data_IF_505673416196
#
_entry.id   IF_505673416196
#
_cell.length_a   1.000
_cell.length_b   1.000
_cell.length_c   1.000
_cell.angle_alpha   90.00
_cell.angle_beta   90.00
_cell.angle_gamma   90.00
#
_symmetry.space_group_name_H-M   'P 1'
#
loop_
_entity.id
_entity.type
_entity.pdbx_description
1 polymer ?
#
# COMPACT_ATOMS: atom_id res chain seq x y z
N UNK A 1 -39.32 3.81 -37.00
CA UNK A 1 -38.51 3.53 -37.96
C UNK A 1 -37.60 2.19 -38.37
N UNK A 2 -38.22 1.17 -39.12
CA UNK A 2 -37.81 -0.19 -38.91
C UNK A 2 -36.97 -0.59 -39.87
N UNK A 3 -35.34 -1.64 -39.48
CA UNK A 3 -35.08 -2.45 -40.19
C UNK A 3 -34.36 -2.84 -39.29
N UNK A 4 -34.17 -4.23 -38.83
CA UNK A 4 -34.14 -5.55 -39.70
C UNK A 4 -32.14 -6.25 -39.87
N UNK A 5 -32.60 -7.25 -39.50
CA UNK A 5 -31.24 -8.48 -39.74
C UNK A 5 -30.83 -9.64 -38.91
N UNK A 6 -30.62 -10.44 -39.51
CA UNK A 6 -30.53 -11.61 -38.52
C UNK A 6 -29.48 -12.89 -39.36
N UNK A 7 -29.01 -13.30 -37.49
CA UNK A 7 -28.03 -14.49 -38.36
C UNK A 7 -26.83 -14.92 -38.93
N UNK A 8 -26.10 -15.60 -38.62
CA UNK A 8 -25.43 -16.54 -37.51
C UNK A 8 -24.14 -17.16 -38.00
N UNK A 9 -23.49 -18.22 -36.79
CA UNK A 9 -22.96 -19.29 -36.99
C UNK A 9 -21.73 -19.51 -38.06
N UNK A 10 -20.58 -19.61 -37.43
CA UNK A 10 -19.48 -20.79 -36.88
C UNK A 10 -18.07 -20.39 -37.05
N UNK A 11 -17.63 -21.35 -36.56
CA UNK A 11 -16.39 -21.89 -35.79
C UNK A 11 -15.28 -22.12 -36.71
N UNK A 12 -14.31 -22.35 -36.81
CA UNK A 12 -13.00 -23.25 -35.77
C UNK A 12 -11.34 -22.35 -36.01
N UNK A 13 -10.50 -22.91 -35.32
CA UNK A 13 -9.36 -23.23 -34.46
C UNK A 13 -7.88 -23.04 -35.77
N UNK A 14 -6.93 -22.61 -35.37
CA UNK A 14 -5.64 -23.08 -35.17
C UNK A 14 -4.59 -22.44 -35.72
N UNK A 15 -3.46 -22.11 -35.04
CA UNK A 15 -2.26 -22.33 -34.83
C UNK A 15 -1.01 -21.66 -36.11
N UNK A 16 0.03 -21.21 -35.05
CA UNK A 16 1.30 -21.19 -35.47
C UNK A 16 2.09 -20.20 -36.33
N UNK A 17 3.03 -19.42 -35.97
CA UNK A 17 4.38 -19.46 -36.66
C UNK A 17 4.95 -17.93 -36.26
N UNK A 18 6.06 -18.28 -34.94
CA UNK A 18 7.29 -18.87 -35.39
C UNK A 18 8.57 -17.17 -35.74
N UNK A 19 9.33 -17.06 -34.70
CA UNK A 19 10.85 -16.45 -34.81
C UNK A 19 11.61 -16.78 -35.64
N UNK A 20 12.05 -15.60 -36.05
CA UNK A 20 13.61 -15.69 -36.65
C UNK A 20 14.66 -15.16 -35.96
N UNK A 21 15.72 -16.24 -35.57
CA UNK A 21 17.13 -15.78 -35.28
C UNK A 21 18.22 -15.25 -35.93
N UNK A 22 19.10 -14.47 -35.70
CA UNK A 22 20.06 -13.85 -36.40
C UNK A 22 21.42 -14.16 -35.66
N UNK A 23 22.12 -14.19 -37.40
CA UNK A 23 23.24 -15.00 -36.82
C UNK A 23 24.46 -14.11 -36.49
N UNK A 24 25.88 -14.82 -35.33
CA UNK A 24 26.87 -13.98 -35.96
C UNK A 24 27.72 -14.31 -36.89
N UNK A 25 28.34 -12.93 -37.26
CA UNK A 25 29.51 -13.04 -38.22
C UNK A 25 30.56 -12.07 -37.53
N UNK A 26 31.87 -12.72 -37.61
CA UNK A 26 33.71 -11.98 -36.99
C UNK A 26 33.91 -12.23 -38.45
N UNK A 27 34.54 -10.75 -38.21
CA UNK A 27 35.72 -10.31 -39.06
C UNK A 27 36.88 -9.66 -38.58
N UNK A 28 37.82 -10.65 -38.76
CA UNK A 28 39.24 -9.54 -37.91
C UNK A 28 39.85 -9.08 -39.23
N UNK A 29 40.79 -7.87 -39.08
CA UNK A 29 42.62 -7.72 -39.28
C UNK A 29 42.85 -6.00 -38.84
N UNK A 30 44.27 -6.04 -38.71
CA UNK A 30 44.84 -4.96 -38.64
C UNK A 30 45.60 -4.38 -37.20
N UNK A 31 46.80 -4.99 -37.16
CA UNK A 31 48.03 -4.69 -35.62
C UNK A 31 48.36 -3.33 -36.23
N UNK A 32 48.84 -2.54 -35.65
CA UNK A 32 50.01 -1.54 -35.37
C UNK A 32 50.43 -1.06 -34.19
N UNK A 33 51.90 -1.19 -34.03
CA UNK A 33 52.37 -1.08 -32.59
C UNK A 33 52.83 0.49 -32.15
N UNK A 34 52.58 0.05 -30.61
CA UNK A 34 53.10 1.19 -29.57
C UNK A 34 53.06 2.38 -29.42
N UNK A 35 52.30 2.96 -28.36
CA UNK A 35 53.76 3.78 -27.53
C UNK A 35 53.02 3.96 -26.08
N UNK A 36 53.70 3.96 -24.97
CA UNK A 36 53.21 3.86 -23.61
C UNK A 36 52.59 4.91 -23.04
N UNK A 37 51.56 5.32 -21.85
CA UNK A 37 51.90 6.17 -20.92
C UNK A 37 51.06 5.68 -20.23
N UNK A 38 51.80 4.83 -18.77
CA UNK A 38 51.74 5.04 -17.31
C UNK A 38 51.36 6.11 -16.58
N UNK A 39 50.38 6.60 -16.31
CA UNK A 39 49.99 6.91 -14.75
C UNK A 39 48.39 7.51 -14.64
N UNK A 40 47.95 7.36 -13.54
CA UNK A 40 46.41 8.03 -13.20
C UNK A 40 45.28 6.92 -13.77
N UNK A 41 45.26 5.91 -12.77
CA UNK A 41 44.18 4.95 -12.79
C UNK A 41 44.40 4.66 -11.69
N UNK A 42 44.03 5.60 -9.95
CA UNK A 42 43.66 4.93 -8.94
C UNK A 42 42.90 5.86 -8.11
N UNK A 43 42.39 6.27 -8.01
CA UNK A 43 41.31 6.84 -7.00
C UNK A 43 39.31 6.58 -7.80
N UNK A 44 38.96 6.35 -8.14
CA UNK A 44 37.38 6.20 -8.89
C UNK A 44 37.05 4.64 -8.14
N UNK A 45 37.51 3.47 -7.62
CA UNK A 45 37.15 2.77 -7.14
C UNK A 45 36.35 2.55 -5.45
N UNK A 46 37.42 3.77 -5.42
CA UNK A 46 37.06 4.21 -3.62
C UNK A 46 35.99 4.66 -3.56
N UNK A 47 35.08 5.57 -4.32
CA UNK A 47 33.85 6.18 -3.97
C UNK A 47 32.40 5.28 -4.41
N UNK A 48 32.38 4.72 -5.09
CA UNK A 48 31.09 3.55 -5.46
C UNK A 48 31.06 2.74 -4.49
N UNK A 49 32.07 2.07 -3.62
CA UNK A 49 31.65 1.37 -2.50
C UNK A 49 31.16 2.24 -1.18
N UNK A 50 31.40 3.50 -0.81
CA UNK A 50 31.16 4.65 -0.19
C UNK A 50 29.68 4.80 -0.48
N UNK A 51 29.18 4.94 -1.51
CA UNK A 51 27.95 5.34 -1.32
C UNK A 51 26.54 4.45 -0.85
N UNK A 52 27.01 3.10 -1.45
CA UNK A 52 25.68 2.05 -0.49
C UNK A 52 25.73 1.57 0.85
N UNK A 53 27.09 1.55 1.73
CA UNK A 53 27.30 1.77 3.10
C UNK A 53 27.44 2.80 3.62
N UNK A 54 27.13 4.15 3.04
CA UNK A 54 27.22 5.05 3.71
C UNK A 54 25.07 5.56 4.02
N UNK A 55 24.64 4.68 2.72
CA UNK A 55 23.18 4.70 2.80
C UNK A 55 22.90 3.70 3.52
N UNK A 56 23.29 2.49 3.90
CA UNK A 56 22.92 1.27 4.32
C UNK A 56 22.90 1.64 6.14
N UNK A 57 24.16 2.27 6.31
CA UNK A 57 24.59 2.75 7.60
C UNK A 57 23.55 3.50 8.08
N UNK A 58 23.12 4.79 7.37
CA UNK A 58 21.97 5.73 8.04
C UNK A 58 20.27 5.40 7.90
N UNK A 59 20.26 4.49 7.16
CA UNK A 59 18.93 3.24 6.84
C UNK A 59 18.59 2.72 8.78
N UNK A 60 20.14 2.01 8.54
CA UNK A 60 19.97 1.31 10.40
C UNK A 60 19.91 2.54 11.41
N UNK A 61 20.79 3.80 11.71
CA UNK A 61 20.69 4.40 12.24
C UNK A 61 19.16 5.31 12.58
N UNK A 62 18.72 5.29 11.66
CA UNK A 62 17.21 5.84 11.67
C UNK A 62 16.14 4.82 11.78
N UNK A 63 16.48 3.18 11.84
CA UNK A 63 15.63 2.17 12.32
C UNK A 63 15.84 1.94 13.45
N UNK A 64 17.12 2.47 14.22
CA UNK A 64 17.40 2.74 15.92
C UNK A 64 16.74 3.43 16.36
N UNK A 65 16.62 4.95 15.64
CA UNK A 65 16.05 6.06 16.07
C UNK A 65 14.56 6.28 16.57
N UNK A 66 13.39 5.47 15.21
CA UNK A 66 12.57 4.93 15.25
C UNK A 66 12.29 3.89 16.31
N UNK A 67 12.75 2.67 16.17
CA UNK A 67 12.58 2.01 17.77
C UNK A 67 12.12 2.54 18.91
N UNK A 68 13.18 3.21 18.92
CA UNK A 68 13.60 3.76 20.39
C UNK A 68 12.43 5.22 20.56
N UNK A 69 11.81 5.53 19.33
CA UNK A 69 10.36 7.04 19.81
C UNK A 69 9.45 5.91 19.88
N UNK A 70 9.15 4.45 19.06
CA UNK A 70 8.24 3.97 19.70
C UNK A 70 7.95 3.20 21.17
N UNK A 71 9.38 2.72 21.66
CA UNK A 71 9.57 2.31 22.91
C UNK A 71 9.01 3.52 24.05
N UNK A 72 9.46 4.79 23.81
CA UNK A 72 8.72 5.83 24.65
C UNK A 72 7.85 6.04 24.08
N UNK A 73 6.85 5.88 23.17
CA UNK A 73 5.41 5.99 23.46
C UNK A 73 4.59 5.25 23.87
N UNK A 74 5.31 3.91 23.65
CA UNK A 74 4.22 2.72 24.28
C UNK A 74 4.45 2.70 25.71
N UNK A 75 5.35 2.98 26.30
CA UNK A 75 5.81 3.30 27.99
C UNK A 75 4.70 4.23 28.59
N UNK A 76 4.57 5.47 27.51
CA UNK A 76 3.47 6.70 27.99
C UNK A 76 2.64 6.38 27.78
N UNK A 77 1.72 5.07 27.07
CA UNK A 77 0.11 4.66 26.64
C UNK A 77 0.35 4.24 28.14
N UNK A 78 0.80 3.26 28.72
CA UNK A 78 0.96 2.47 29.74
C UNK A 78 1.32 2.97 31.09
N UNK A 79 2.12 3.99 31.00
CA UNK A 79 2.03 5.01 32.37
C UNK A 79 1.20 6.02 32.31
N UNK A 80 0.37 6.25 31.59
CA UNK A 80 -1.09 7.35 31.46
C UNK A 80 -0.11 8.31 31.59
N UNK A 81 1.29 8.64 31.09
CA UNK A 81 1.78 10.18 31.06
C UNK A 81 1.69 10.59 29.52
N UNK A 82 1.44 11.80 29.27
CA UNK A 82 1.56 12.27 28.23
C UNK A 82 2.89 12.28 27.04
N UNK A 83 2.83 11.45 25.89
CA UNK A 83 3.61 11.22 24.92
C UNK A 83 4.79 12.53 24.78
N UNK A 84 5.66 12.99 25.22
CA UNK A 84 6.42 14.59 24.39
C UNK A 84 7.68 14.09 23.54
N UNK A 85 7.23 14.34 21.69
CA UNK A 85 7.68 14.20 20.85
C UNK A 85 9.44 14.65 20.67
N UNK A 86 8.70 16.05 21.22
CA UNK A 86 10.39 16.78 21.25
C UNK A 86 11.57 16.72 22.30
N UNK A 87 11.08 16.00 23.10
CA UNK A 87 11.64 16.23 24.62
C UNK A 87 12.50 14.05 24.26
N UNK A 88 12.04 14.01 23.39
CA UNK A 88 12.42 12.27 23.11
C UNK A 88 13.23 12.17 21.97
N UNK A 89 13.31 13.02 21.21
CA UNK A 89 14.20 13.25 20.13
C UNK A 89 15.34 13.61 20.40
N UNK A 90 15.71 14.52 21.87
CA UNK A 90 16.44 15.23 22.41
C UNK A 90 17.39 14.40 23.37
N UNK A 91 16.99 13.16 24.05
CA UNK A 91 17.77 12.52 24.62
C UNK A 91 18.75 11.24 23.54
N UNK A 92 19.15 11.63 22.61
CA UNK A 92 19.86 10.77 21.87
C UNK A 92 20.78 9.71 22.03
N UNK A 93 21.59 10.06 23.25
CA UNK A 93 22.77 9.11 23.85
C UNK A 93 22.52 7.51 24.16
N UNK A 94 21.67 7.02 23.64
CA UNK A 94 21.05 5.73 24.40
C UNK A 94 21.11 4.61 22.95
N UNK A 95 22.01 3.78 23.79
CA UNK A 95 21.52 2.59 22.24
C UNK A 95 20.60 1.53 22.38
N UNK A 96 19.61 1.21 21.36
CA UNK A 96 18.83 0.66 21.08
C UNK A 96 19.14 -1.00 21.22
N UNK A 97 18.57 -2.18 21.86
CA UNK A 97 19.40 -3.31 21.23
C UNK A 97 18.48 -3.94 20.01
N UNK A 98 19.51 -4.42 19.41
CA UNK A 98 18.99 -4.96 17.85
C UNK A 98 17.73 -6.31 17.86
N UNK A 99 17.09 -6.41 19.12
CA UNK A 99 15.51 -6.88 18.99
C UNK A 99 14.47 -6.22 19.27
N UNK A 100 14.45 -5.04 19.98
CA UNK A 100 13.58 -3.94 19.79
C UNK A 100 13.47 -3.17 18.40
N UNK A 101 14.57 -3.32 17.33
CA UNK A 101 14.25 -2.81 16.12
C UNK A 101 13.33 -4.07 15.06
N UNK A 102 13.76 -5.13 15.98
CA UNK A 102 13.35 -6.45 14.85
C UNK A 102 11.77 -6.57 15.76
N UNK A 103 11.49 -6.32 16.46
CA UNK A 103 10.11 -6.03 17.26
C UNK A 103 9.44 -4.58 16.87
N UNK A 104 10.15 -3.85 16.78
CA UNK A 104 9.35 -2.41 16.02
C UNK A 104 8.88 -3.14 14.87
N UNK A 105 9.78 -3.15 14.16
CA UNK A 105 9.81 -3.28 12.14
C UNK A 105 8.28 -4.76 12.31
N UNK A 106 8.53 -5.49 12.76
CA UNK A 106 7.26 -6.59 13.27
C UNK A 106 6.27 -6.38 13.37
N UNK A 107 5.93 -5.46 14.49
CA UNK A 107 4.69 -4.77 15.14
C UNK A 107 4.05 -3.97 14.27
N UNK A 108 4.93 -2.93 13.16
CA UNK A 108 4.37 -2.26 11.97
C UNK A 108 3.86 -3.34 10.92
N UNK A 109 4.35 -4.47 10.81
CA UNK A 109 4.18 -5.28 9.51
C UNK A 109 2.95 -5.85 9.70
N UNK A 110 2.81 -6.31 11.37
CA UNK A 110 1.71 -7.22 12.02
C UNK A 110 1.36 -6.66 13.23
N UNK A 111 0.80 -5.52 12.95
CA UNK A 111 -0.08 -4.98 14.26
C UNK A 111 -1.84 -5.74 14.59
N UNK A 112 -1.86 -6.38 14.09
CA UNK A 112 -3.49 -7.50 14.26
C UNK A 112 -4.54 -6.44 14.58
N UNK A 113 -4.51 -5.01 13.73
CA UNK A 113 -5.69 -4.22 14.25
C UNK A 113 -5.85 -3.46 12.65
N UNK A 114 -7.12 -3.17 12.14
CA UNK A 114 -8.01 -2.75 11.03
C UNK A 114 -8.48 -1.81 11.44
N UNK A 115 -8.41 -0.81 10.38
CA UNK A 115 -10.21 0.80 10.51
C UNK A 115 -11.19 -0.11 10.65
N UNK A 116 -12.61 0.64 11.19
CA UNK A 116 -13.48 0.39 11.38
C UNK A 116 -14.14 0.51 10.04
N UNK A 117 -14.09 1.03 9.30
CA UNK A 117 -14.65 1.23 7.67
C UNK A 117 -14.96 0.07 6.99
N UNK A 118 -13.97 -0.99 7.06
CA UNK A 118 -14.19 -2.13 6.38
C UNK A 118 -13.75 -3.16 7.49
N UNK A 119 -13.98 -4.55 7.19
CA UNK A 119 -13.98 -5.80 7.67
C UNK A 119 -12.90 -6.57 6.89
N UNK A 120 -12.17 -7.41 7.66
CA UNK A 120 -10.69 -8.10 6.95
C UNK A 120 -11.21 -9.61 7.08
N UNK A 121 -10.92 -10.96 6.46
CA UNK A 121 -10.74 -11.91 6.35
C UNK A 121 -9.51 -12.59 5.92
N UNK A 122 -8.74 -13.10 6.40
CA UNK A 122 -7.43 -14.17 5.78
C UNK A 122 -8.24 -15.63 5.52
N UNK A 123 -7.32 -15.94 4.53
CA UNK A 123 -8.19 -17.49 4.40
C UNK A 123 -7.09 -18.25 3.65
N UNK A 124 -6.95 -19.39 3.88
CA UNK A 124 -6.11 -20.83 3.28
C UNK A 124 -6.65 -20.44 1.25
N UNK A 125 -5.32 -20.80 1.00
CA UNK A 125 -5.07 -20.78 -0.58
C UNK A 125 -6.08 -21.96 -1.44
N UNK A 126 -5.70 -22.99 -0.10
CA UNK A 126 -5.97 -24.27 -0.91
C UNK A 126 -7.31 -24.64 -0.73
N UNK A 127 -7.66 -24.53 0.74
CA UNK A 127 -9.08 -25.15 1.11
C UNK A 127 -10.28 -24.21 1.40
N UNK A 128 -9.91 -22.83 0.86
CA UNK A 128 -10.85 -21.73 1.27
C UNK A 128 -11.32 -21.55 3.24
N UNK A 129 -10.61 -22.08 3.88
CA UNK A 129 -10.96 -22.10 5.08
C UNK A 129 -10.64 -20.66 5.36
N UNK A 130 -11.12 -20.11 6.36
CA UNK A 130 -10.76 -18.52 7.05
C UNK A 130 -9.97 -19.33 8.09
N UNK A 131 -8.92 -18.54 8.11
CA UNK A 131 -7.50 -18.20 8.96
C UNK A 131 -7.96 -17.16 10.36
N UNK A 132 -8.18 -15.97 10.09
CA UNK A 132 -8.17 -14.87 10.25
C UNK A 132 -9.94 -14.19 10.03
N UNK A 133 -10.25 -13.25 10.88
CA UNK A 133 -11.33 -12.47 10.46
C UNK A 133 -11.14 -11.35 11.84
N UNK A 134 -11.36 -9.81 11.52
CA UNK A 134 -11.53 -8.70 12.11
C UNK A 134 -13.05 -8.67 12.91
N UNK A 135 -12.65 -8.43 14.33
CA UNK A 135 -14.10 -8.58 15.13
C UNK A 135 -15.49 -8.11 14.39
N UNK A 136 -15.40 -7.04 13.60
CA UNK A 136 -17.06 -6.62 13.67
C UNK A 136 -16.58 -7.18 11.79
N UNK A 137 -16.27 -7.97 11.62
CA UNK A 137 -16.66 -9.02 10.22
C UNK A 137 -18.18 -9.59 10.16
N UNK A 138 -18.45 -10.10 11.29
CA UNK A 138 -20.07 -10.91 11.76
C UNK A 138 -21.03 -9.42 11.35
N UNK A 139 -20.51 -8.45 12.37
CA UNK A 139 -21.44 -7.15 11.91
C UNK A 139 -22.06 -6.87 10.61
N UNK A 140 -20.93 -6.21 10.35
CA UNK A 140 -20.73 -5.61 8.96
C UNK A 140 -20.99 -6.73 7.63
N UNK A 141 -20.96 -7.76 7.58
CA UNK A 141 -21.65 -8.65 6.84
C UNK A 141 -22.87 -9.62 6.62
N UNK A 142 -23.56 -9.12 8.06
CA UNK A 142 -24.88 -8.96 8.09
C UNK A 142 -25.45 -10.47 8.70
N UNK A 143 -24.08 -11.46 9.56
CA UNK A 143 -24.26 -12.79 9.81
C UNK A 143 -25.09 -13.12 11.38
N UNK A 144 -25.04 -11.64 12.10
CA UNK A 144 -25.42 -11.77 13.62
C UNK A 144 -26.99 -12.19 13.53
N UNK A 145 -26.96 -13.24 14.48
CA UNK A 145 -28.46 -13.85 15.22
C UNK A 145 -29.45 -12.40 14.85
N UNK A 146 -30.40 -12.58 14.16
CA UNK A 146 -31.73 -11.72 14.31
C UNK A 146 -32.09 -12.00 15.85
N UNK A 147 -32.93 -11.27 16.56
CA UNK A 147 -33.89 -11.70 17.74
C UNK A 147 -34.23 -12.34 18.07
N UNK A 148 -34.51 -13.06 17.05
CA UNK A 148 -35.27 -14.75 17.63
C UNK A 148 -34.25 -16.05 17.46
N UNK A 149 -33.93 -16.43 18.47
CA UNK A 149 -33.29 -17.80 18.66
C UNK A 149 -34.45 -19.08 17.69
N UNK A 150 -34.06 -19.11 16.84
CA UNK A 150 -34.31 -20.37 15.79
C UNK A 150 -32.63 -21.02 16.40
N UNK A 151 -33.07 -22.44 17.05
CA UNK A 151 -32.34 -23.03 18.13
C UNK A 151 -31.46 -23.57 17.17
N UNK A 152 -30.56 -23.57 16.02
CA UNK A 152 -29.90 -23.96 15.16
C UNK A 152 -29.40 -23.69 14.40
N UNK A 153 -28.64 -21.94 14.32
CA UNK A 153 -28.24 -21.28 13.15
C UNK A 153 -26.88 -21.77 13.66
N UNK A 154 -25.32 -22.46 13.38
CA UNK A 154 -24.17 -22.16 13.11
C UNK A 154 -23.70 -20.97 13.12
N UNK A 155 -22.25 -20.77 14.30
CA UNK A 155 -21.88 -19.99 13.81
C UNK A 155 -21.31 -19.16 12.47
N UNK A 156 -21.91 -18.40 11.49
CA UNK A 156 -21.68 -18.48 10.20
C UNK A 156 -20.25 -18.33 9.92
N UNK A 157 -19.33 -17.52 10.61
CA UNK A 157 -18.04 -17.26 10.51
C UNK A 157 -17.32 -16.79 11.68
N UNK A 158 -16.15 -18.17 11.35
CA UNK A 158 -15.34 -19.06 12.56
C UNK A 158 -13.98 -19.42 11.81
N UNK A 159 -12.82 -19.46 12.40
CA UNK A 159 -11.50 -19.84 12.57
C UNK A 159 -12.21 -21.34 11.42
N UNK A 160 -11.25 -21.98 10.23
CA UNK A 160 -12.23 -22.92 9.72
C UNK A 160 -13.21 -22.76 8.55
N UNK A 161 -14.43 -21.92 9.00
CA UNK A 161 -15.08 -21.71 8.09
C UNK A 161 -14.87 -21.59 6.59
N UNK A 162 -15.26 -22.22 5.74
CA UNK A 162 -15.34 -22.03 3.89
C UNK A 162 -15.94 -20.37 3.69
N UNK A 163 -15.18 -19.89 3.23
CA UNK A 163 -15.50 -18.45 3.00
C UNK A 163 -16.38 -18.16 2.11
N UNK A 164 -16.22 -19.19 0.89
CA UNK A 164 -17.04 -19.00 -0.27
C UNK A 164 -18.59 -19.07 0.55
N UNK A 165 -18.91 -19.41 1.42
CA UNK A 165 -20.61 -19.95 2.38
C UNK A 165 -21.09 -18.66 2.45
N UNK A 166 -20.31 -17.35 3.25
CA UNK A 166 -20.50 -15.86 3.35
C UNK A 166 -21.12 -14.83 2.23
N UNK A 167 -20.78 -15.45 1.16
CA UNK A 167 -20.80 -14.72 -0.07
C UNK A 167 -21.95 -15.52 -0.91
N UNK A 168 -22.86 -14.54 -2.08
CA UNK A 168 -23.84 -15.47 -2.66
C UNK A 168 -22.95 -15.96 -4.01
N UNK A 169 -23.58 -17.05 -4.42
CA UNK A 169 -22.99 -18.09 -5.17
C UNK A 169 -21.79 -17.62 -6.60
N UNK A 170 -22.86 -16.60 -7.00
CA UNK A 170 -21.90 -15.57 -7.96
C UNK A 170 -20.56 -14.81 -7.64
N UNK A 171 -20.38 -14.48 -6.12
CA UNK A 171 -19.61 -13.75 -5.06
C UNK A 171 -18.38 -15.19 -5.13
N UNK A 172 -18.91 -16.45 -5.20
CA UNK A 172 -17.62 -17.15 -4.81
C UNK A 172 -17.58 -17.76 -6.06
N UNK A 173 -18.20 -17.69 -6.97
CA UNK A 173 -16.97 -18.25 -8.43
C UNK A 173 -16.09 -17.09 -8.73
N UNK A 174 -16.51 -15.58 -8.20
CA UNK A 174 -15.59 -14.53 -8.80
C UNK A 174 -14.80 -14.57 -7.86
N UNK A 175 -14.16 -15.22 -6.33
CA UNK A 175 -13.56 -15.32 -5.67
C UNK A 175 -12.51 -16.56 -5.35
N UNK A 176 -13.20 -17.69 -6.40
CA UNK A 176 -12.48 -18.91 -6.66
C UNK A 176 -11.29 -18.76 -7.94
N UNK A 177 -11.86 -17.57 -8.88
CA UNK A 177 -11.33 -16.75 -9.95
C UNK A 177 -10.09 -16.25 -9.81
N UNK A 178 -10.44 -14.99 -8.78
CA UNK A 178 -8.87 -14.77 -8.20
C UNK A 178 -7.79 -15.50 -7.27
N UNK A 179 -8.56 -16.46 -6.16
CA UNK A 179 -7.50 -17.06 -6.00
C UNK A 179 -6.72 -17.98 -6.60
N UNK A 180 -7.46 -18.38 -8.03
CA UNK A 180 -6.36 -19.01 -9.01
C UNK A 180 -5.66 -18.32 -10.06
N UNK A 181 -6.04 -16.78 -9.78
CA UNK A 181 -5.22 -16.04 -10.99
C UNK A 181 -3.69 -15.88 -10.61
N UNK A 182 -2.76 -15.79 -11.54
CA UNK A 182 -1.44 -15.63 -11.42
C UNK A 182 -1.21 -14.60 -10.60
N UNK A 183 -1.98 -13.26 -11.16
CA UNK A 183 -1.77 -11.75 -10.71
C UNK A 183 -2.97 -11.47 -9.80
N UNK A 184 -3.12 -11.38 -8.75
CA UNK A 184 -4.31 -11.75 -7.53
C UNK A 184 -4.52 -9.83 -8.01
N UNK A 185 -3.55 -9.21 -8.20
CA UNK A 185 -3.67 -7.36 -8.00
C UNK A 185 -4.70 -6.48 -9.13
N UNK A 186 -4.66 -7.50 -10.27
CA UNK A 186 -5.30 -7.26 -11.48
C UNK A 186 -6.65 -7.36 -11.86
N UNK A 187 -7.18 -8.27 -10.49
CA UNK A 187 -8.73 -8.09 -10.49
C UNK A 187 -9.23 -7.68 -9.38
N UNK A 188 -8.75 -6.78 -8.59
CA UNK A 188 -8.95 -5.99 -7.35
C UNK A 188 -9.62 -4.47 -8.27
N UNK A 189 -10.65 -3.87 -7.91
CA UNK A 189 -11.76 -4.47 -6.54
C UNK A 189 -12.57 -5.94 -7.07
N UNK A 190 -12.55 -6.25 -6.32
CA UNK A 190 -13.45 -7.56 -6.69
C UNK A 190 -15.13 -7.01 -6.21
N UNK A 191 -16.44 -6.85 -7.13
CA UNK A 191 -17.24 -6.77 -6.23
C UNK A 191 -18.35 -7.64 -6.51
N UNK A 192 -18.69 -8.29 -4.57
CA UNK A 192 -18.70 -9.48 -4.10
C UNK A 192 -20.35 -8.86 -3.35
N UNK A 193 -21.28 -10.26 -2.77
CA UNK A 193 -22.46 -9.73 -2.19
C UNK A 193 -22.36 -10.44 -0.76
N UNK A 194 -23.15 -9.45 0.08
CA UNK A 194 -22.88 -10.92 1.07
C UNK A 194 -24.45 -11.76 1.36
N UNK A 195 -24.27 -13.35 1.20
CA UNK A 195 -24.70 -14.42 1.22
C UNK A 195 -26.70 -13.70 2.36
N UNK A 196 -26.13 -13.14 3.08
CA UNK A 196 -27.23 -12.89 4.29
C UNK A 196 -28.09 -12.08 3.86
N UNK A 197 -27.28 -10.51 4.11
CA UNK A 197 -28.07 -9.79 3.84
C UNK A 197 -27.64 -8.41 2.58
N UNK A 198 -27.46 -9.27 1.18
CA UNK A 198 -27.57 -8.79 0.20
C UNK A 198 -26.40 -7.98 0.01
N UNK A 199 -25.67 -7.38 0.71
CA UNK A 199 -25.00 -5.78 0.66
C UNK A 199 -23.56 -6.28 -0.01
N UNK A 200 -23.22 -4.94 -1.01
CA UNK A 200 -22.14 -5.32 -1.73
C UNK A 200 -21.03 -4.68 -1.12
N UNK A 201 -19.90 -5.10 -1.48
CA UNK A 201 -18.91 -5.02 -1.19
C UNK A 201 -17.53 -4.55 -2.26
N UNK A 202 -16.74 -4.35 -2.13
CA UNK A 202 -15.34 -3.99 -2.81
C UNK A 202 -14.57 -5.05 -1.85
N UNK A 203 -13.94 -6.08 -2.71
CA UNK A 203 -13.25 -7.20 -2.02
C UNK A 203 -11.72 -6.88 -3.08
N UNK A 204 -10.59 -6.41 -2.22
CA UNK A 204 -9.41 -6.06 -2.64
C UNK A 204 -8.26 -7.44 -1.52
N UNK A 205 -7.89 -8.03 -2.54
CA UNK A 205 -7.25 -9.46 -2.37
C UNK A 205 -5.69 -9.09 -2.11
N UNK A 206 -5.16 -9.51 -1.85
CA UNK A 206 -3.72 -9.69 -1.45
C UNK A 206 -2.80 -11.03 -0.67
N UNK A 207 -2.12 -11.50 -1.54
CA UNK A 207 -1.54 -12.66 -1.02
C UNK A 207 -0.34 -12.67 -0.01
N UNK A 208 -0.15 -13.34 1.43
CA UNK A 208 0.36 -13.06 2.15
C UNK A 208 1.03 -14.51 2.72
N UNK A 209 2.07 -14.86 3.74
CA UNK A 209 3.31 -15.82 3.68
C UNK A 209 2.09 -16.80 4.23
N UNK A 210 0.99 -16.53 5.03
CA UNK A 210 -0.25 -17.80 5.44
C UNK A 210 -1.29 -17.93 4.31
N UNK A 211 -1.11 -17.36 3.64
CA UNK A 211 -2.74 -17.10 2.64
C UNK A 211 -3.66 -15.89 1.90
N UNK A 212 -4.35 -15.62 1.68
CA UNK A 212 -4.96 -14.68 1.07
C UNK A 212 -5.49 -13.88 2.31
N UNK A 213 -5.50 -12.06 2.21
CA UNK A 213 -6.16 -11.49 3.10
C UNK A 213 -7.06 -10.87 1.80
N UNK A 214 -8.31 -10.49 2.63
CA UNK A 214 -9.31 -10.30 1.72
C UNK A 214 -9.87 -8.91 2.42
N UNK A 215 -9.28 -7.45 2.12
CA UNK A 215 -10.21 -6.34 2.47
C UNK A 215 -11.77 -6.13 1.74
N UNK A 216 -12.53 -5.97 2.48
CA UNK A 216 -14.06 -5.16 2.35
C UNK A 216 -14.48 -4.42 2.93
N UNK A 217 -14.73 -3.59 1.78
CA UNK A 217 -15.27 -2.25 1.74
C UNK A 217 -17.05 -2.14 1.37
N UNK A 218 -17.51 -1.57 2.27
CA UNK A 218 -19.28 -1.44 1.93
C UNK A 218 -18.95 -0.54 0.99
N UNK A 219 -19.57 -1.00 -0.31
CA UNK A 219 -20.33 -0.52 -1.74
C UNK A 219 -21.28 0.54 -1.22
N UNK A 220 -21.46 1.47 -1.70
CA UNK A 220 -22.95 2.65 -1.40
C UNK A 220 -24.20 1.66 -2.45
N UNK A 221 -25.01 1.60 -1.77
CA UNK A 221 -25.88 0.69 -1.96
C UNK A 221 -26.63 1.37 -2.82
N UNK A 222 -26.01 2.40 -4.27
CA UNK A 222 -26.10 2.65 -4.81
C UNK A 222 -26.65 1.54 -6.41
N UNK A 223 -27.53 1.78 -7.56
CA UNK A 223 -27.71 1.51 -8.40
C UNK A 223 -26.28 0.53 -9.12
N UNK A 224 -25.95 -0.70 -9.25
CA UNK A 224 -24.95 -0.78 -10.33
C UNK A 224 -24.79 -0.52 -10.89
N UNK A 225 -25.74 -0.01 -11.79
CA UNK A 225 -25.19 1.20 -12.82
C UNK A 225 -23.97 2.47 -12.68
N UNK A 226 -24.51 3.46 -11.54
CA UNK A 226 -24.20 4.65 -11.14
C UNK A 226 -22.84 3.83 -10.49
N UNK A 227 -22.06 2.77 -9.77
CA UNK A 227 -21.19 2.46 -9.66
C UNK A 227 -20.27 2.38 -10.26
N UNK A 228 -20.72 1.84 -11.49
CA UNK A 228 -20.09 1.55 -12.68
C UNK A 228 -19.61 2.90 -13.62
N UNK A 229 -20.79 3.82 -13.34
CA UNK A 229 -20.50 5.52 -14.05
C UNK A 229 -19.18 6.23 -13.34
N UNK A 230 -19.50 6.07 -12.00
CA UNK A 230 -18.64 6.61 -10.92
C UNK A 230 -17.18 6.20 -11.15
N UNK A 231 -16.95 4.77 -11.14
CA UNK A 231 -15.45 3.81 -11.66
C UNK A 231 -15.18 4.31 -12.70
N UNK A 232 -15.85 4.68 -13.93
CA UNK A 232 -15.23 4.84 -15.21
C UNK A 232 -15.30 6.22 -15.20
N UNK A 233 -15.90 7.36 -14.41
CA UNK A 233 -15.38 8.81 -14.18
C UNK A 233 -14.49 8.82 -13.63
N UNK A 234 -14.53 8.44 -12.37
CA UNK A 234 -12.80 8.32 -11.91
C UNK A 234 -11.67 8.39 -12.74
N UNK A 235 -11.82 6.92 -13.83
CA UNK A 235 -10.65 7.01 -14.53
C UNK A 235 -10.35 7.95 -15.41
N UNK A 236 -11.47 8.43 -15.93
CA UNK A 236 -11.52 9.98 -16.85
C UNK A 236 -11.36 10.53 -16.27
N UNK A 237 -11.60 11.33 -15.01
CA UNK A 237 -10.47 12.43 -14.80
C UNK A 237 -9.28 12.19 -14.49
N UNK A 238 -8.14 10.94 -13.68
CA UNK A 238 -7.51 10.33 -13.91
C UNK A 238 -6.62 10.56 -14.83
N UNK A 239 -7.59 9.96 -16.25
CA UNK A 239 -6.98 10.37 -17.30
C UNK A 239 -6.56 11.54 -17.87
N UNK A 240 -7.78 12.53 -17.72
CA UNK A 240 -7.26 13.33 -18.19
C UNK A 240 -6.27 14.48 -17.32
N UNK A 241 -6.36 13.94 -15.73
CA UNK A 241 -4.89 14.77 -15.12
C UNK A 241 -3.99 14.22 -15.86
N UNK A 242 -3.39 12.65 -16.23
CA UNK A 242 -1.98 12.45 -16.52
C UNK A 242 -1.92 13.27 -17.91
N UNK A 243 -3.10 13.19 -19.20
CA UNK A 243 -2.65 13.95 -20.22
C UNK A 243 -2.65 15.57 -19.99
N UNK A 244 -2.92 16.18 -19.08
CA UNK A 244 -2.60 17.49 -18.83
C UNK A 244 -1.14 17.61 -18.27
N UNK A 245 -0.28 16.83 -16.98
CA UNK A 245 0.60 17.05 -16.91
C UNK A 245 1.98 16.40 -18.19
N UNK A 246 1.48 15.45 -18.92
CA UNK A 246 1.93 15.27 -19.88
C UNK A 246 2.30 16.11 -20.92
N UNK A 247 1.44 17.42 -20.96
CA UNK A 247 1.58 18.65 -22.01
C UNK A 247 1.86 19.20 -21.27
N UNK A 248 2.45 19.60 -20.14
CA UNK A 248 3.44 20.59 -19.48
C UNK A 248 4.75 20.99 -20.26
N UNK A 249 5.31 21.90 -20.37
CA UNK A 249 6.68 22.13 -20.61
C UNK A 249 7.82 21.57 -19.40
N UNK A 250 8.63 21.28 -20.26
CA UNK A 250 9.46 20.37 -19.43
C UNK A 250 10.89 21.43 -18.63
N UNK A 251 11.17 21.15 -17.55
CA UNK A 251 12.37 21.42 -17.05
C UNK A 251 12.12 22.48 -15.89
N UNK A 252 10.26 22.22 -15.81
CA UNK A 252 9.81 23.07 -14.56
C UNK A 252 9.06 22.30 -13.40
N UNK A 253 10.10 21.91 -12.70
CA UNK A 253 9.45 20.91 -11.59
C UNK A 253 8.16 21.27 -10.46
N UNK A 254 8.64 23.17 -10.42
CA UNK A 254 7.70 23.45 -9.43
C UNK A 254 6.39 23.21 -10.13
N UNK A 255 6.23 23.96 -11.08
CA UNK A 255 4.91 23.35 -12.20
C UNK A 255 4.30 22.57 -12.04
N UNK A 256 5.34 21.50 -12.32
CA UNK A 256 4.99 19.90 -12.31
C UNK A 256 3.81 19.54 -10.74
N UNK A 257 4.84 19.69 -9.85
CA UNK A 257 4.25 19.95 -8.16
C UNK A 257 3.21 20.86 -7.96
N UNK A 258 2.93 21.44 -8.65
CA UNK A 258 1.90 22.54 -7.82
C UNK A 258 0.34 22.01 -9.15
N UNK A 259 0.65 21.75 -10.35
CA UNK A 259 -0.22 20.74 -10.99
C UNK A 259 -0.85 19.75 -10.81
N UNK A 260 0.21 18.59 -9.75
CA UNK A 260 -0.37 17.59 -9.50
C UNK A 260 -1.39 17.84 -8.12
N UNK A 261 -0.50 18.52 -7.29
CA UNK A 261 -1.89 19.17 -5.53
C UNK A 261 -3.18 19.34 -6.65
N UNK A 262 -3.04 20.33 -7.40
CA UNK A 262 -4.71 20.54 -8.31
C UNK A 262 -5.04 19.61 -8.44
N UNK A 263 -4.29 18.94 -9.29
CA UNK A 263 -5.54 17.34 -9.95
C UNK A 263 -5.93 16.70 -9.37
N UNK A 264 -5.19 16.13 -8.24
CA UNK A 264 -5.03 15.32 -7.09
C UNK A 264 -6.31 15.81 -5.87
N UNK A 265 -6.40 17.49 -5.64
CA UNK A 265 -7.38 17.81 -5.20
C UNK A 265 -8.78 17.46 -5.74
N UNK A 266 -8.48 18.32 -6.80
CA UNK A 266 -9.75 17.90 -7.58
C UNK A 266 -10.73 16.80 -7.68
N UNK A 267 -9.45 15.46 -7.74
CA UNK A 267 -10.51 14.24 -8.33
C UNK A 267 -10.65 13.85 -6.24
N UNK A 268 -9.87 13.94 -5.49
CA UNK A 268 -10.00 13.33 -4.32
C UNK A 268 -10.99 13.91 -3.51
N UNK A 269 -11.18 15.36 -3.53
CA UNK A 269 -12.08 16.43 -2.78
C UNK A 269 -11.14 16.60 -1.85
N UNK A 270 -9.91 15.69 -0.77
CA UNK A 270 -9.54 16.32 0.48
C UNK A 270 -9.42 17.58 0.37
N UNK A 271 -9.19 18.24 1.91
CA UNK A 271 -8.83 19.80 2.28
C UNK A 271 -8.08 20.27 1.91
N UNK A 272 -6.84 19.66 1.88
CA UNK A 272 -5.34 19.81 1.92
C UNK A 272 -4.63 18.72 0.87
N UNK A 273 -4.06 18.95 -0.19
CA UNK A 273 -3.43 17.96 -1.10
C UNK A 273 -1.64 18.71 -1.31
N UNK A 274 -0.70 17.98 -0.80
CA UNK A 274 0.46 18.46 -0.66
C UNK A 274 1.69 17.75 -1.73
N UNK A 275 2.54 17.87 -2.18
CA UNK A 275 4.03 17.14 -2.03
C UNK A 275 4.69 17.56 -1.43
N UNK A 276 5.14 16.21 -0.79
CA UNK A 276 6.12 16.09 0.51
C UNK A 276 7.25 15.56 -0.03
N UNK A 277 8.41 16.31 -0.13
CA UNK A 277 9.54 15.71 -0.87
C UNK A 277 10.46 15.79 0.23
N UNK A 278 11.24 14.11 0.15
CA UNK A 278 12.59 14.08 1.24
C UNK A 278 13.82 14.66 0.84
N UNK A 279 14.86 15.25 1.16
CA UNK A 279 16.02 15.69 1.59
C UNK A 279 16.69 14.44 1.56
N UNK A 280 18.73 15.13 1.18
CA UNK A 280 19.19 13.85 1.58
C UNK A 280 19.73 13.51 2.91
N UNK A 281 19.83 14.16 3.77
CA UNK A 281 19.88 14.01 5.38
C UNK A 281 18.06 13.41 5.80
N UNK A 282 17.25 12.95 4.65
CA UNK A 282 15.94 11.75 5.20
C UNK A 282 15.24 12.87 5.75
N UNK A 283 14.75 14.19 6.04
CA UNK A 283 13.91 15.12 6.58
C UNK A 283 13.30 15.58 5.50
N UNK A 284 12.05 16.25 5.42
CA UNK A 284 11.29 16.23 4.28
C UNK A 284 10.58 17.63 4.46
N UNK A 285 10.04 17.78 3.41
CA UNK A 285 9.73 19.56 3.17
C UNK A 285 8.11 19.64 2.09
N UNK A 286 7.86 20.29 2.79
CA UNK A 286 6.42 20.43 1.76
C UNK A 286 6.55 21.52 0.43
N UNK A 287 6.83 21.06 -0.52
CA UNK A 287 7.39 21.54 -1.80
C UNK A 287 6.17 22.42 -2.37
N UNK A 288 4.68 21.98 -3.02
CA UNK A 288 3.87 22.54 -3.15
C UNK A 288 2.75 21.96 -2.33
N UNK A 289 1.46 22.43 -2.43
CA UNK A 289 0.17 22.77 -1.70
C UNK A 289 -0.82 23.32 -2.63
N UNK A 290 -1.94 22.92 -1.95
CA UNK A 290 -3.45 23.01 -2.58
C UNK A 290 -4.25 22.82 -1.63
N UNK A 291 -4.88 23.46 -1.00
CA UNK A 291 -5.51 23.85 -0.04
C UNK A 291 -6.70 24.59 0.15
N UNK A 292 -7.79 24.04 1.26
CA UNK A 292 -9.35 24.96 0.72
C UNK A 292 -8.35 26.28 1.87
N UNK A 293 -9.07 27.39 1.43
CA UNK A 293 -8.60 29.26 1.56
C UNK A 293 -8.40 29.24 3.56
N UNK A 294 -9.30 28.61 4.18
CA UNK A 294 -9.09 28.72 5.43
C UNK A 294 -8.19 27.87 6.58
N UNK A 295 -7.75 27.07 6.20
CA UNK A 295 -6.35 26.91 6.66
C UNK A 295 -5.59 27.02 6.62
N UNK A 296 -4.44 27.35 7.77
CA UNK A 296 -2.98 27.67 7.39
C UNK A 296 -2.44 27.25 6.71
N UNK A 297 -1.27 27.49 6.09
CA UNK A 297 -0.52 26.97 4.85
C UNK A 297 0.65 25.79 5.67
N UNK A 298 1.08 24.84 4.73
CA UNK A 298 2.24 24.30 5.42
C UNK A 298 3.56 24.26 3.95
N UNK A 299 3.11 24.85 2.77
CA UNK A 299 3.96 25.47 1.91
C UNK A 299 5.38 25.76 3.12
N UNK A 300 7.00 25.17 2.21
CA UNK A 300 7.81 25.64 2.99
C UNK A 300 8.66 25.14 4.13
N UNK A 301 7.53 24.29 5.04
CA UNK A 301 7.99 23.97 6.22
C UNK A 301 8.72 22.70 6.23
N UNK A 302 9.62 22.58 6.82
CA UNK A 302 10.31 21.36 7.05
C UNK A 302 10.04 20.86 8.54
N UNK A 303 10.39 19.04 8.06
CA UNK A 303 9.46 18.39 9.07
C UNK A 303 10.88 17.08 8.99
N UNK A 304 11.17 16.36 10.74
CA UNK A 304 12.21 15.96 10.70
C UNK A 304 11.86 14.25 10.84
N UNK A 305 13.11 13.75 9.58
CA UNK A 305 13.12 12.66 9.14
C UNK A 305 12.45 11.27 9.97
N UNK A 306 12.12 11.59 11.27
CA UNK A 306 11.55 10.49 12.64
C UNK A 306 10.24 10.80 12.42
N UNK A 307 9.53 11.68 11.58
CA UNK A 307 8.20 11.84 11.17
C UNK A 307 7.28 10.72 10.56
N UNK A 308 8.65 10.44 9.56
CA UNK A 308 7.64 9.49 8.68
C UNK A 308 9.57 8.29 8.99
N UNK A 309 8.66 7.13 9.56
CA UNK A 309 9.83 6.38 10.18
C UNK A 309 10.12 5.27 8.48
N UNK A 310 11.58 5.13 8.51
CA UNK A 310 12.11 4.40 7.54
C UNK A 310 11.26 3.23 7.44
N UNK A 311 10.57 2.39 8.04
CA UNK A 311 10.09 1.41 7.74
C UNK A 311 9.05 1.81 6.81
N UNK A 312 8.14 2.63 7.44
CA UNK A 312 7.02 3.31 6.89
C UNK A 312 7.37 3.98 4.99
N UNK A 313 8.62 4.58 4.65
CA UNK A 313 9.32 4.51 3.36
C UNK A 313 9.60 3.32 2.97
N UNK A 314 9.88 2.49 3.60
CA UNK A 314 9.79 1.03 2.88
C UNK A 314 8.49 0.50 2.41
N UNK A 315 7.75 0.55 3.09
CA UNK A 315 6.40 0.00 2.80
C UNK A 315 5.49 0.86 1.60
N UNK A 316 6.20 2.17 1.84
CA UNK A 316 5.55 2.74 0.35
C UNK A 316 5.85 2.90 -0.77
N UNK A 317 7.18 1.92 -0.83
CA UNK A 317 7.54 1.58 -2.12
C UNK A 317 6.89 0.15 -2.56
N UNK A 318 6.46 -0.28 -1.61
CA UNK A 318 5.11 -2.38 -2.39
C UNK A 318 4.37 -1.45 -2.43
N UNK A 319 3.61 -0.87 -1.22
CA UNK A 319 2.19 -0.36 -1.62
C UNK A 319 2.23 1.20 -1.46
N UNK A 320 1.90 1.55 -2.55
CA UNK A 320 1.93 3.12 -2.98
C UNK A 320 0.87 3.79 -2.65
N UNK A 321 -0.05 3.25 -2.04
CA UNK A 321 -1.31 4.38 -1.77
C UNK A 321 -1.53 3.80 -0.29
N UNK A 322 -2.22 4.83 0.52
CA UNK A 322 -2.07 4.74 1.71
C UNK A 322 -3.38 5.24 2.02
N UNK A 323 -4.76 4.64 3.04
CA UNK A 323 -5.77 5.87 2.92
C UNK A 323 -5.94 5.30 4.72
N UNK A 324 -5.91 6.59 5.44
CA UNK A 324 -6.74 6.51 6.62
C UNK A 324 -7.97 7.37 6.78
N UNK A 325 -8.82 6.19 7.17
CA UNK A 325 -10.33 7.29 7.29
C UNK A 325 -10.53 8.41 8.33
N UNK A 326 -9.83 7.94 9.93
CA UNK A 326 -10.25 8.85 10.57
C UNK A 326 -9.12 8.23 11.73
N UNK A 327 -8.41 9.27 11.96
CA UNK A 327 -7.42 9.07 13.51
C UNK A 327 -8.04 8.66 14.93
N UNK A 328 -9.28 9.03 14.58
CA UNK A 328 -9.55 9.17 15.89
C UNK A 328 -10.97 7.65 15.87
N UNK A 329 -10.86 7.02 15.27
CA UNK A 329 -11.73 5.69 15.45
C UNK A 329 -11.09 4.63 15.58
N UNK A 330 -11.81 4.06 16.88
CA UNK A 330 -11.11 2.51 17.63
C UNK A 330 -10.68 1.62 16.46
N UNK A 331 -9.41 1.39 16.84
CA UNK A 331 -8.73 0.12 15.85
C UNK A 331 -9.41 -0.92 16.17
N UNK A 332 -10.40 -1.91 15.04
CA UNK A 332 -11.02 -3.30 15.19
C UNK A 332 -9.61 -4.34 15.56
N UNK A 333 -9.88 -5.42 16.46
CA UNK A 333 -8.34 -6.57 16.33
C UNK A 333 -9.03 -7.05 15.32
N UNK A 334 -8.04 -8.81 15.10
CA UNK A 334 -8.13 -9.19 14.33
C UNK A 334 -8.30 -10.54 15.02
N UNK A 335 -9.14 -11.31 14.83
CA UNK A 335 -9.26 -12.68 15.46
C UNK A 335 -8.56 -13.65 14.43
N UNK A 336 -7.71 -14.59 15.09
CA UNK A 336 -7.09 -15.48 14.22
C UNK A 336 -6.87 -16.70 14.95
N UNK A 337 -5.94 -17.63 14.06
CA UNK A 337 -6.03 -19.02 14.52
C UNK A 337 -4.77 -19.05 15.41
N UNK A 338 -5.07 -19.84 16.44
CA UNK A 338 -3.84 -20.32 17.86
C UNK A 338 -2.78 -20.67 17.00
N UNK A 339 -3.19 -21.69 15.77
CA UNK A 339 -1.69 -22.51 15.09
C UNK A 339 -1.13 -21.63 14.66
N UNK A 340 -1.35 -20.11 14.24
CA UNK A 340 -0.33 -19.54 13.34
C UNK A 340 0.81 -18.92 14.48
N UNK A 341 1.47 -19.19 13.99
CA UNK A 341 2.97 -18.63 14.51
C UNK A 341 3.82 -17.37 15.25
N UNK A 342 2.77 -17.09 14.17
CA UNK A 342 2.80 -14.88 14.22
C UNK A 342 1.89 -14.78 13.38
N UNK A 343 1.24 -12.92 14.39
CA UNK A 343 -0.08 -12.32 13.84
C UNK A 343 0.16 -12.16 12.26
N UNK A 344 -0.52 -12.15 11.76
CA UNK A 344 -0.76 -12.09 10.32
C UNK A 344 -0.38 -10.65 9.80
N UNK A 345 0.38 -11.15 8.71
CA UNK A 345 0.79 -9.71 7.58
C UNK A 345 -0.47 -8.65 7.38
N UNK A 346 -0.22 -7.70 7.82
CA UNK A 346 -1.33 -6.44 7.42
C UNK A 346 -1.02 -5.42 6.49
N UNK A 347 0.51 -5.55 6.13
CA UNK A 347 1.26 -4.12 5.34
C UNK A 347 0.27 -4.18 3.84
N UNK A 348 -0.12 -5.02 3.17
CA UNK A 348 -0.46 -4.88 2.14
C UNK A 348 -2.06 -4.69 2.13
N UNK A 349 -2.90 -4.42 3.44
CA UNK A 349 -4.25 -4.45 3.75
C UNK A 349 -4.76 -2.47 3.62
N UNK A 350 -5.55 -2.80 3.01
CA UNK A 350 -6.09 -1.20 2.48
C UNK A 350 -6.81 -0.66 4.21
N UNK A 351 -6.78 -1.60 4.57
CA UNK A 351 -7.77 -1.48 6.19
C UNK A 351 -6.76 -0.72 7.09
N UNK A 352 -5.44 -1.57 7.18
CA UNK A 352 -4.71 -1.69 7.90
C UNK A 352 -4.82 -0.40 8.68
N UNK A 353 -4.63 -0.45 10.35
CA UNK A 353 -4.77 0.91 11.01
C UNK A 353 -3.69 1.37 11.50
N UNK A 354 -3.75 2.46 11.98
CA UNK A 354 -2.61 3.60 11.58
C UNK A 354 -1.89 3.00 13.02
N UNK A 355 -0.57 3.18 13.23
CA UNK A 355 0.24 2.68 14.61
C UNK A 355 -0.68 4.42 15.34
N UNK A 356 -0.30 3.99 16.72
CA UNK A 356 -0.77 4.67 17.56
C UNK A 356 -0.26 6.24 17.79
N UNK A 357 1.17 6.28 17.75
CA UNK A 357 1.73 7.49 17.05
C UNK A 357 1.27 8.21 16.32
N UNK A 358 1.29 7.78 15.41
CA UNK A 358 0.92 8.29 13.93
C UNK A 358 -0.12 8.85 14.19
N UNK A 359 -1.46 7.93 14.82
CA UNK A 359 -2.94 8.49 15.16
C UNK A 359 -2.84 9.61 15.63
N UNK A 360 -2.25 9.76 16.79
CA UNK A 360 -2.01 11.04 17.62
C UNK A 360 -1.50 11.83 16.87
N UNK A 361 -0.19 11.67 16.02
CA UNK A 361 0.27 13.01 15.65
C UNK A 361 -0.67 13.70 14.47
N UNK A 362 -1.84 12.79 13.56
CA UNK A 362 -2.39 13.55 12.91
C UNK A 362 -3.86 14.02 13.62
N UNK A 363 -3.70 13.55 14.94
CA UNK A 363 -5.41 14.55 16.24
C UNK A 363 -4.20 15.48 16.46
N UNK A 364 -3.14 15.32 16.59
CA UNK A 364 -2.36 16.99 16.84
C UNK A 364 -2.27 18.28 15.85
N UNK A 365 -2.08 17.43 14.48
CA UNK A 365 -1.95 18.57 13.61
C UNK A 365 -3.51 19.08 12.66
N UNK A 366 -4.33 18.24 13.17
CA UNK A 366 -6.04 18.16 12.81
C UNK A 366 -6.45 17.69 11.50
N UNK A 367 -5.47 16.95 11.20
CA UNK A 367 -5.50 16.02 9.52
C UNK A 367 -6.21 14.50 10.24
N UNK A 368 -7.76 14.69 10.61
CA UNK A 368 -8.37 13.36 10.93
C UNK A 368 -8.26 12.29 9.92
N UNK A 369 -8.46 12.54 8.92
CA UNK A 369 -8.28 11.69 7.16
C UNK A 369 -7.06 12.01 6.33
N UNK A 370 -6.49 10.95 5.85
CA UNK A 370 -5.37 11.04 4.89
C UNK A 370 -5.58 10.32 3.87
N UNK A 371 -5.12 10.61 2.61
CA UNK A 371 -4.64 9.76 1.56
C UNK A 371 -2.87 9.98 1.18
N UNK A 372 -2.41 9.10 1.20
CA UNK A 372 -1.25 8.75 0.96
C UNK A 372 -0.20 8.42 -0.09
N UNK A 373 0.40 9.00 -1.37
CA UNK A 373 0.49 8.70 -2.61
C UNK A 373 1.94 8.12 -2.52
N UNK A 374 2.68 7.28 -2.82
CA UNK A 374 4.45 7.34 -2.82
C UNK A 374 4.67 7.73 -4.28
N UNK A 375 5.53 8.08 -4.17
CA UNK A 375 6.56 9.36 -5.87
C UNK A 375 7.55 8.28 -5.83
N UNK A 376 7.58 7.36 -6.70
CA UNK A 376 8.83 6.34 -7.60
C UNK A 376 9.45 6.92 -8.35
N UNK A 377 11.01 7.51 -8.13
CA UNK A 377 11.40 7.58 -9.19
C UNK A 377 12.58 6.51 -9.38
N UNK A 378 12.37 5.86 -10.62
CA UNK A 378 13.44 4.84 -10.83
C UNK A 378 15.45 5.36 -11.41
N UNK A 379 16.17 4.89 -10.19
CA UNK A 379 17.43 5.91 -10.54
C UNK A 379 17.58 5.30 -12.39
N UNK A 380 17.92 6.49 -13.15
CA UNK A 380 18.56 5.83 -14.61
C UNK A 380 20.42 5.30 -14.28
N UNK A 381 20.06 4.32 -13.09
CA UNK A 381 21.30 3.29 -13.18
C UNK A 381 21.45 2.57 -14.42
N UNK A 382 22.38 3.35 -15.22
CA UNK A 382 22.82 2.31 -16.41
C UNK A 382 24.18 1.05 -16.29
N UNK A 383 23.95 1.17 -14.82
CA UNK A 383 25.16 -0.14 -14.02
C UNK A 383 24.12 -1.11 -13.17
N UNK A 384 23.95 -2.02 -13.78
CA UNK A 384 23.34 -2.91 -12.93
C UNK A 384 23.62 -3.32 -11.78
N UNK A 385 22.56 -3.32 -10.87
CA UNK A 385 23.04 -3.79 -9.37
C UNK A 385 21.72 -4.44 -9.18
N UNK A 386 21.82 -5.95 -8.96
CA UNK A 386 20.78 -6.69 -9.04
C UNK A 386 20.03 -6.76 -7.95
N UNK A 387 18.67 -6.70 -7.96
CA UNK A 387 17.75 -7.20 -7.54
C UNK A 387 17.73 -8.19 -6.62
N UNK A 388 18.65 -8.17 -5.39
CA UNK A 388 18.34 -9.50 -4.61
C UNK A 388 17.53 -9.23 -3.33
N UNK A 389 16.21 -10.13 -3.82
CA UNK A 389 15.09 -10.97 -3.01
C UNK A 389 16.15 -10.93 -1.51
N UNK A 390 15.43 -10.07 -0.54
CA UNK A 390 15.70 -10.43 0.61
C UNK A 390 14.25 -10.92 1.34
N UNK A 391 14.43 -12.50 0.75
CA UNK A 391 13.02 -13.53 1.59
C UNK A 391 13.40 -13.02 3.17
#
# INVERSE_FOLDING_TARGET
MATSGSRGTHANDYYSQALPEVQTQAQSSGTEQIHSRHHHANNNITSINRGAGDSMTKAVAQYTLDARLHAVFEQSGESGKSFDYSQSIRNTNQSVPEQQITAYLSKMQRGGRIQPFGCMIAVDDSSFRVLAYSENAREMLGLTPQSVPTLERPEILTIGTDVRTLFTPSSSVLLERAFGAREITLLNPIWIHSKNSGKPFYAILHRIDVGTVIDLEPARTEDPALSIAGAVQSQKLAVRAISHLQSLPGGDIKLLCDTVVESVRELTGYDRVMVYKFHEDEHGEVVAESKRPDLEPYIGLHYPSTDIPQASRFFFRQNRVRMIMDCHATPINVIQDEALMQPLCLVGSTLRAPHGCHAQYMANMGSIASLTLAVIINGNDEDGACEEEIQ
#
